data_IF_813655037239
#
_entry.id   IF_813655037239
#
_cell.length_a   1.000
_cell.length_b   1.000
_cell.length_c   1.000
_cell.angle_alpha   90.00
_cell.angle_beta   90.00
_cell.angle_gamma   90.00
#
_symmetry.space_group_name_H-M   'P 1'
#
loop_
_entity.id
_entity.type
_entity.pdbx_description
1 polymer ?
#
# COMPACT_ATOMS: atom_id res chain seq x y z
N UNK A 1 15.39 -33.43 11.82
CA UNK A 1 14.92 -32.92 10.97
C UNK A 1 15.40 -32.00 10.28
N UNK A 2 16.16 -31.40 8.95
CA UNK A 2 17.25 -30.53 8.76
C UNK A 2 16.15 -29.12 8.47
N UNK A 3 15.91 -28.36 8.90
CA UNK A 3 15.20 -26.99 8.40
C UNK A 3 16.43 -26.42 7.25
N UNK A 4 16.20 -26.74 6.20
CA UNK A 4 17.05 -26.00 5.27
C UNK A 4 16.25 -24.77 4.79
N UNK A 5 17.04 -23.96 5.44
CA UNK A 5 16.92 -22.44 5.10
C UNK A 5 16.64 -22.29 4.08
N UNK A 6 15.39 -21.92 3.62
CA UNK A 6 15.38 -21.18 2.33
C UNK A 6 15.42 -19.71 2.43
N UNK A 7 16.62 -19.28 2.13
CA UNK A 7 16.58 -17.98 2.40
C UNK A 7 16.70 -17.74 0.56
N UNK A 8 15.23 -17.41 1.06
CA UNK A 8 15.20 -16.27 -0.49
C UNK A 8 15.85 -15.14 -0.82
N UNK A 9 17.02 -15.17 -1.88
CA UNK A 9 17.54 -13.73 -1.99
C UNK A 9 16.94 -12.42 -1.78
N UNK A 10 17.64 -12.06 -0.57
CA UNK A 10 17.03 -10.78 0.10
C UNK A 10 17.25 -9.48 -0.98
N UNK A 11 17.72 -9.66 -1.89
CA UNK A 11 17.91 -8.31 -3.06
C UNK A 11 17.16 -8.47 -4.43
N UNK A 12 16.24 -9.77 -4.37
CA UNK A 12 15.55 -9.74 -5.89
C UNK A 12 14.15 -9.05 -5.15
N UNK A 13 13.94 -8.83 -4.40
CA UNK A 13 12.23 -8.37 -3.97
C UNK A 13 12.29 -6.77 -4.45
N UNK A 14 13.55 -5.98 -4.17
CA UNK A 14 13.97 -4.25 -4.17
C UNK A 14 13.48 -3.53 -5.10
N UNK A 15 13.60 -3.44 -6.52
CA UNK A 15 13.61 -3.06 -7.70
C UNK A 15 11.41 -2.94 -7.58
N UNK A 16 10.82 -4.17 -6.96
CA UNK A 16 9.51 -4.36 -6.96
C UNK A 16 8.94 -3.65 -5.44
N UNK A 17 9.58 -3.25 -5.05
CA UNK A 17 9.19 -2.60 -3.86
C UNK A 17 9.35 -0.86 -3.95
N UNK A 18 10.59 -1.11 -4.65
CA UNK A 18 10.76 0.63 -4.96
C UNK A 18 10.18 1.00 -5.89
N UNK A 19 9.66 0.75 -7.35
CA UNK A 19 8.85 0.87 -8.23
C UNK A 19 7.42 0.72 -7.78
N UNK A 20 6.92 0.35 -7.29
CA UNK A 20 5.95 0.36 -6.01
C UNK A 20 5.19 1.80 -5.83
N UNK A 21 6.20 1.62 -4.46
CA UNK A 21 6.61 2.98 -3.77
C UNK A 21 6.45 4.31 -4.61
N UNK A 22 7.44 4.35 -5.86
CA UNK A 22 7.40 5.24 -6.44
C UNK A 22 6.00 5.55 -7.53
N UNK A 23 5.35 4.66 -7.80
CA UNK A 23 3.92 5.16 -8.37
C UNK A 23 2.55 5.48 -6.89
N UNK A 24 2.89 5.04 -6.23
CA UNK A 24 2.13 5.84 -5.01
C UNK A 24 2.76 7.16 -4.89
N UNK A 25 3.88 7.33 -4.89
CA UNK A 25 4.29 8.55 -3.99
C UNK A 25 3.83 9.62 -5.56
N UNK A 26 3.26 9.12 -6.50
CA UNK A 26 2.64 10.12 -7.63
C UNK A 26 1.51 10.24 -7.69
N UNK A 27 0.88 9.70 -6.98
CA UNK A 27 -1.03 8.64 -6.78
C UNK A 27 -1.78 10.47 -6.81
N UNK A 28 -1.07 10.98 -5.72
CA UNK A 28 -1.91 12.46 -5.51
C UNK A 28 -1.89 13.40 -7.14
N UNK A 29 -0.43 13.42 -7.56
CA UNK A 29 -1.16 14.02 -9.40
C UNK A 29 -2.23 13.30 -10.20
N UNK A 30 -2.45 11.96 -10.05
CA UNK A 30 -3.72 11.68 -10.86
C UNK A 30 -5.23 11.85 -9.85
N UNK A 31 -5.16 11.76 -8.31
CA UNK A 31 -6.00 12.26 -8.16
C UNK A 31 -6.56 14.18 -8.46
N UNK A 32 -5.53 14.71 -8.38
CA UNK A 32 -5.76 16.03 -8.88
C UNK A 32 -6.25 16.05 -10.01
N UNK A 33 -6.07 15.02 -11.40
CA UNK A 33 -6.88 15.27 -12.24
C UNK A 33 -8.41 15.06 -12.15
N UNK A 34 -8.43 13.61 -11.09
CA UNK A 34 -10.32 13.53 -10.52
C UNK A 34 -10.61 14.47 -9.76
N UNK A 35 -10.48 16.03 -9.46
CA UNK A 35 -11.18 16.82 -8.61
C UNK A 35 -13.15 16.92 -8.83
N UNK A 36 -13.58 17.07 -8.41
CA UNK A 36 -14.62 16.94 -8.54
C UNK A 36 -15.33 15.65 -8.16
N UNK A 37 -15.06 14.62 -8.12
CA UNK A 37 -15.79 12.88 -8.53
C UNK A 37 -15.58 12.47 -7.08
N UNK A 38 -16.74 11.65 -6.46
CA UNK A 38 -16.73 11.41 -4.98
C UNK A 38 -15.28 10.41 -4.79
N UNK A 39 -14.86 10.59 -3.55
CA UNK A 39 -13.49 9.44 -3.75
C UNK A 39 -14.12 7.71 -3.53
N UNK A 40 -15.64 7.63 -2.97
CA UNK A 40 -15.82 6.49 -3.27
C UNK A 40 -16.37 5.72 -4.41
N UNK A 41 -16.68 6.60 -5.71
CA UNK A 41 -16.45 6.82 -6.73
C UNK A 41 -15.35 6.01 -7.71
N UNK A 42 -14.14 6.90 -7.37
CA UNK A 42 -13.18 7.10 -8.09
C UNK A 42 -12.71 5.47 -7.30
N UNK A 43 -12.65 4.93 -6.17
CA UNK A 43 -11.91 3.39 -5.54
C UNK A 43 -12.99 3.04 -6.47
N UNK A 44 -14.50 2.72 -6.47
CA UNK A 44 -15.50 1.27 -6.92
C UNK A 44 -14.73 1.74 -8.67
N UNK A 45 -14.67 2.74 -9.27
CA UNK A 45 -14.09 2.88 -10.65
C UNK A 45 -12.62 2.14 -10.94
N UNK A 46 -11.70 2.15 -9.63
CA UNK A 46 -10.46 1.74 -9.80
C UNK A 46 -10.43 -0.27 -9.43
N UNK A 47 -11.63 -0.64 -8.54
CA UNK A 47 -11.94 -1.57 -8.79
C UNK A 47 -12.10 -2.18 -9.74
N UNK A 48 -13.03 -1.97 -10.30
CA UNK A 48 -14.32 -2.47 -11.69
C UNK A 48 -12.83 -2.10 -12.27
N UNK A 49 -12.15 -1.64 -12.87
CA UNK A 49 -11.75 -1.61 -14.10
C UNK A 49 -9.93 -2.56 -14.00
N UNK A 50 -9.88 -2.95 -12.27
CA UNK A 50 -8.62 -3.47 -12.01
C UNK A 50 -9.12 -4.99 -12.30
N UNK A 51 -10.27 -5.15 -12.61
CA UNK A 51 -11.17 -6.66 -12.44
C UNK A 51 -10.45 -6.87 -13.88
N UNK A 52 -10.76 -6.81 -15.09
CA UNK A 52 -10.23 -6.94 -16.55
C UNK A 52 -8.70 -6.56 -16.99
N UNK A 53 -8.18 -5.79 -16.36
CA UNK A 53 -6.84 -6.10 -16.39
C UNK A 53 -5.98 -7.55 -15.63
N UNK A 54 -6.44 -7.58 -14.35
CA UNK A 54 -5.37 -8.10 -13.30
C UNK A 54 -6.02 -9.89 -14.16
N UNK A 55 -7.19 -9.77 -14.89
CA UNK A 55 -7.64 -11.37 -15.60
C UNK A 55 -7.27 -11.26 -16.65
N UNK A 56 -6.74 -10.46 -17.84
CA UNK A 56 -5.75 -9.87 -18.97
C UNK A 56 -4.25 -10.52 -18.30
N UNK A 57 -3.88 -9.64 -17.61
CA UNK A 57 -2.77 -10.48 -16.87
C UNK A 57 -2.31 -11.93 -16.58
N UNK A 58 -3.57 -12.72 -15.91
CA UNK A 58 -3.81 -14.07 -15.55
C UNK A 58 -3.82 -14.95 -16.48
N UNK A 59 -4.79 -14.62 -17.41
CA UNK A 59 -4.59 -15.24 -18.94
C UNK A 59 -2.57 -14.57 -19.52
N UNK A 60 -2.37 -13.97 -20.25
CA UNK A 60 -1.09 -14.38 -20.96
C UNK A 60 0.02 -14.95 -19.91
N UNK A 61 0.12 -14.70 -18.99
CA UNK A 61 1.20 -15.62 -17.48
C UNK A 61 0.41 -17.20 -17.29
N UNK A 62 -0.74 -17.16 -18.12
CA UNK A 62 -1.43 -18.80 -17.96
C UNK A 62 -0.98 -18.99 -16.61
N UNK A 63 -1.53 -18.54 -15.65
CA UNK A 63 -1.63 -18.82 -14.23
C UNK A 63 -3.10 -19.17 -14.24
N UNK A 64 -4.49 -19.47 -15.22
CA UNK A 64 -5.59 -19.56 -14.83
C UNK A 64 -5.94 -20.68 -13.99
N UNK A 65 -4.75 -21.89 -13.89
CA UNK A 65 -5.07 -23.06 -13.07
C UNK A 65 -5.26 -22.51 -11.61
N UNK A 66 -3.73 -22.07 -11.30
CA UNK A 66 -3.32 -21.55 -10.10
C UNK A 66 -4.45 -20.18 -9.18
N UNK A 67 -5.38 -19.73 -10.26
CA UNK A 67 -6.63 -18.92 -9.62
C UNK A 67 -7.49 -19.48 -9.63
N UNK A 68 -7.50 -20.44 -10.21
CA UNK A 68 -8.92 -21.65 -9.67
C UNK A 68 -8.55 -22.58 -8.29
N UNK A 69 -7.07 -22.79 -8.12
CA UNK A 69 -7.09 -23.53 -7.34
C UNK A 69 -6.94 -22.57 -5.71
N UNK A 70 -6.08 -21.04 -6.01
CA UNK A 70 -6.35 -20.33 -4.69
C UNK A 70 -8.08 -20.22 -4.21
N UNK A 71 -8.60 -19.92 -5.63
CA UNK A 71 -10.12 -19.74 -5.13
C UNK A 71 -10.97 -21.30 -4.53
N UNK A 72 -10.57 -22.26 -5.20
CA UNK A 72 -11.26 -24.03 -4.51
C UNK A 72 -10.97 -23.83 -3.65
N UNK A 73 -9.29 -23.67 -2.46
CA UNK A 73 -9.26 -24.16 -1.51
C UNK A 73 -9.48 -22.83 -0.41
N UNK A 74 -10.27 -23.79 0.79
CA UNK A 74 -10.74 -22.79 1.73
C UNK A 74 -10.33 -21.88 2.37
N UNK A 75 -8.76 -22.28 2.65
CA UNK A 75 -8.14 -22.07 3.64
C UNK A 75 -7.16 -20.58 2.96
N UNK A 76 -7.24 -20.90 1.55
CA UNK A 76 -6.35 -19.55 0.88
C UNK A 76 -7.64 -18.64 0.27
N UNK A 77 -8.61 -18.57 0.14
CA UNK A 77 -10.04 -18.04 0.01
C UNK A 77 -10.21 -17.31 1.25
N UNK A 78 -9.94 -18.11 2.28
CA UNK A 78 -10.10 -17.11 3.80
C UNK A 78 -9.38 -15.97 3.93
N UNK A 79 -8.11 -16.76 3.78
CA UNK A 79 -6.80 -15.50 3.54
C UNK A 79 -7.15 -14.75 2.77
N UNK A 80 -7.44 -14.51 1.62
CA UNK A 80 -7.64 -13.86 0.37
C UNK A 80 -8.54 -12.59 0.64
N UNK A 81 -10.19 -13.37 1.05
CA UNK A 81 -11.17 -12.69 1.78
C UNK A 81 -10.55 -12.00 3.00
N UNK A 82 -9.41 -12.12 3.96
CA UNK A 82 -9.24 -11.24 4.99
C UNK A 82 -8.46 -10.28 4.35
N UNK A 83 -7.89 -10.63 3.24
CA UNK A 83 -6.93 -9.29 2.58
C UNK A 83 -7.47 -8.21 1.69
N UNK A 84 -8.32 -9.09 1.10
CA UNK A 84 -9.27 -8.32 0.28
C UNK A 84 -10.29 -7.12 1.35
N UNK A 85 -10.56 -7.41 2.65
CA UNK A 85 -11.02 -7.19 3.78
C UNK A 85 -10.37 -5.51 4.28
N UNK A 86 -9.06 -6.17 4.63
CA UNK A 86 -8.08 -4.92 4.99
C UNK A 86 -7.98 -3.99 4.11
N UNK A 87 -7.49 -4.48 2.75
CA UNK A 87 -7.31 -3.31 1.79
C UNK A 87 -8.48 -2.41 1.28
N UNK A 88 -9.84 -2.88 1.37
CA UNK A 88 -11.15 -2.28 1.57
C UNK A 88 -11.31 -1.17 2.47
N UNK A 89 -11.58 -1.84 3.80
CA UNK A 89 -11.28 -1.03 5.07
C UNK A 89 -9.84 0.21 4.74
N UNK A 90 -8.68 -0.18 4.66
CA UNK A 90 -8.08 0.66 4.60
C UNK A 90 -7.90 2.20 3.44
N UNK A 91 -8.33 1.41 2.14
CA UNK A 91 -9.02 2.79 1.14
C UNK A 91 -10.25 3.19 1.50
N UNK A 92 -11.01 2.46 2.24
CA UNK A 92 -12.07 3.46 2.56
C UNK A 92 -12.27 4.78 3.58
N UNK A 93 -11.79 4.27 4.97
CA UNK A 93 -11.03 4.96 5.78
C UNK A 93 -10.01 5.97 5.14
N UNK A 94 -9.28 6.11 4.01
CA UNK A 94 -8.74 6.46 3.44
C UNK A 94 -9.21 7.70 2.93
N UNK A 95 -10.14 7.53 1.77
CA UNK A 95 -10.96 8.15 1.48
C UNK A 95 -12.15 9.19 1.88
N UNK A 96 -12.88 8.35 3.44
CA UNK A 96 -13.31 9.01 4.15
C UNK A 96 -12.72 9.99 4.54
N UNK A 97 -11.31 9.89 5.28
CA UNK A 97 -10.34 10.54 5.72
C UNK A 97 -10.01 11.78 5.24
N UNK A 98 -10.27 11.50 3.53
CA UNK A 98 -9.83 12.96 2.58
C UNK A 98 -11.21 13.98 2.48
N UNK A 99 -12.37 13.12 2.67
CA UNK A 99 -13.58 13.61 2.22
C UNK A 99 -13.98 14.47 3.49
N UNK A 100 -13.43 14.29 4.75
CA UNK A 100 -14.15 14.87 6.01
C UNK A 100 -12.64 15.81 6.81
N UNK A 101 -11.75 16.12 5.57
CA UNK A 101 -10.95 17.21 6.30
C UNK A 101 -9.58 16.77 7.55
N UNK A 102 -9.19 15.53 7.29
CA UNK A 102 -8.63 14.44 8.00
C UNK A 102 -7.19 14.17 7.30
N UNK A 103 -6.61 14.77 6.74
CA UNK A 103 -5.66 14.96 5.55
C UNK A 103 -4.67 14.77 6.60
N UNK A 104 -4.31 15.33 7.72
CA UNK A 104 -2.63 15.03 8.11
C UNK A 104 -2.90 13.58 8.97
N UNK A 105 -3.95 12.93 9.19
CA UNK A 105 -4.07 11.93 9.63
C UNK A 105 -4.03 10.44 9.01
N UNK A 106 -4.57 10.88 7.62
CA UNK A 106 -3.47 9.59 6.61
C UNK A 106 -2.22 9.73 6.37
N UNK A 107 -1.90 11.04 6.17
CA UNK A 107 -0.01 11.41 6.18
C UNK A 107 0.79 10.45 7.30
N UNK A 108 0.27 10.75 8.58
CA UNK A 108 0.88 9.94 10.01
C UNK A 108 0.48 8.61 9.45
N UNK A 109 -0.51 8.29 9.17
CA UNK A 109 -0.91 6.43 8.98
C UNK A 109 0.60 6.36 8.02
N UNK A 110 0.94 6.96 6.72
CA UNK A 110 1.42 6.25 6.27
C UNK A 110 3.12 6.35 6.82
N UNK A 111 3.61 7.19 7.61
CA UNK A 111 4.45 7.02 8.40
C UNK A 111 4.56 6.23 9.77
N UNK A 112 3.51 5.88 9.74
CA UNK A 112 3.63 5.10 10.81
C UNK A 112 3.56 3.36 10.15
N UNK A 113 3.29 2.85 8.88
CA UNK A 113 3.33 1.75 8.00
C UNK A 113 4.45 1.20 8.21
N UNK A 114 5.96 2.19 7.80
CA UNK A 114 6.89 1.11 8.25
C UNK A 114 7.11 0.49 9.66
N UNK A 115 6.48 1.23 10.55
CA UNK A 115 6.80 0.70 11.76
C UNK A 115 6.09 -0.30 12.25
N UNK A 116 5.07 -0.52 12.27
CA UNK A 116 3.83 -1.60 11.95
C UNK A 116 4.22 -2.56 11.28
N UNK A 117 4.96 -2.82 9.95
CA UNK A 117 5.62 -3.61 9.50
C UNK A 117 6.88 -4.05 10.01
N UNK A 118 8.05 -3.29 10.38
CA UNK A 118 8.53 -3.85 11.24
C UNK A 118 8.50 -4.74 12.54
N UNK A 119 7.20 -4.36 13.42
CA UNK A 119 6.37 -5.25 14.55
C UNK A 119 6.26 -6.30 13.83
N UNK A 120 5.44 -6.36 12.59
CA UNK A 120 4.80 -7.37 12.17
C UNK A 120 5.88 -8.70 11.77
N UNK A 121 6.47 -7.95 10.96
CA UNK A 121 7.89 -8.93 10.80
C UNK A 121 8.73 -9.50 11.86
N UNK A 122 8.83 -8.73 13.26
CA UNK A 122 9.38 -9.10 14.28
C UNK A 122 8.49 -10.15 15.47
N UNK A 123 6.82 -10.02 15.00
CA UNK A 123 6.20 -10.65 16.15
C UNK A 123 5.83 -12.16 15.07
N UNK A 124 5.31 -12.37 13.64
CA UNK A 124 5.06 -13.14 12.90
C UNK A 124 5.63 -13.86 11.89
N UNK A 125 6.94 -12.86 11.11
CA UNK A 125 8.21 -13.78 10.76
C UNK A 125 9.66 -14.16 11.16
N UNK A 126 9.47 -13.72 12.51
CA UNK A 126 10.63 -14.15 13.23
C UNK A 126 11.60 -13.45 12.69
N UNK A 127 11.69 -12.27 12.33
CA UNK A 127 12.65 -11.40 12.06
C UNK A 127 13.49 -10.68 13.04
N UNK A 128 14.92 -10.68 12.91
CA UNK A 128 15.55 -10.16 14.17
C UNK A 128 16.03 -8.68 13.65
N UNK A 129 16.41 -7.70 14.19
CA UNK A 129 17.07 -6.01 13.62
C UNK A 129 17.95 -6.33 14.54
N UNK A 130 19.03 -5.92 13.33
CA UNK A 130 20.39 -5.06 14.37
C UNK A 130 20.51 -4.14 15.17
N UNK A 131 21.83 -4.16 15.87
CA UNK A 131 21.48 -3.46 16.49
C UNK A 131 21.10 -1.81 15.77
N UNK A 132 22.30 -1.59 14.75
CA UNK A 132 21.41 -0.17 13.84
C UNK A 132 20.26 0.13 12.86
N UNK A 133 19.46 -1.20 12.80
CA UNK A 133 18.27 -1.11 12.47
C UNK A 133 17.44 -1.07 13.57
N UNK A 134 17.53 -1.26 14.92
CA UNK A 134 17.05 -0.66 16.30
C UNK A 134 16.95 0.36 16.30
N UNK A 135 18.18 1.21 15.82
CA UNK A 135 18.52 3.13 16.36
C UNK A 135 17.64 2.83 15.01
N UNK A 136 17.60 2.89 14.02
CA UNK A 136 17.06 3.52 12.65
C UNK A 136 15.43 3.44 12.88
N UNK A 137 14.32 2.28 13.19
CA UNK A 137 13.15 1.86 13.98
C UNK A 137 13.47 3.44 15.32
N UNK A 138 13.92 3.43 15.94
CA UNK A 138 13.76 4.01 17.09
C UNK A 138 13.43 5.62 16.43
N UNK A 139 14.62 6.39 15.94
CA UNK A 139 14.57 7.52 15.53
C UNK A 139 13.37 7.48 14.37
N UNK A 140 12.79 6.61 13.78
CA UNK A 140 11.71 6.76 13.06
C UNK A 140 10.46 6.56 13.73
N UNK A 141 10.27 5.93 14.86
CA UNK A 141 9.32 5.92 15.91
C UNK A 141 9.20 7.07 16.69
N UNK A 142 10.51 8.27 16.93
CA UNK A 142 10.06 9.28 17.68
C UNK A 142 9.59 10.10 17.05
N UNK A 143 9.95 10.37 15.07
CA UNK A 143 9.81 11.04 14.07
C UNK A 143 7.68 11.20 14.23
N UNK A 144 7.55 9.60 14.40
CA UNK A 144 6.27 9.39 14.28
C UNK A 144 5.20 10.37 15.75
N UNK A 145 6.02 9.46 16.63
CA UNK A 145 5.48 9.97 17.81
C UNK A 145 5.10 11.70 17.79
N UNK A 146 6.19 12.52 17.59
CA UNK A 146 6.04 14.08 17.67
C UNK A 146 5.13 13.94 16.62
N UNK A 147 4.78 13.67 15.18
CA UNK A 147 3.72 14.00 14.31
C UNK A 147 2.74 13.72 14.82
N UNK A 148 2.25 12.65 15.67
CA UNK A 148 1.43 11.38 16.65
C UNK A 148 0.57 13.05 17.66
N UNK A 149 1.19 13.49 17.99
CA UNK A 149 1.01 14.41 19.58
C UNK A 149 0.40 15.73 19.07
N UNK A 150 0.20 15.82 17.82
CA UNK A 150 -0.41 16.67 17.22
C UNK A 150 -1.60 16.84 16.87
N UNK A 151 -1.87 15.19 16.83
CA UNK A 151 -3.63 14.83 16.16
C UNK A 151 -4.16 13.54 16.56
N UNK A 152 -4.29 14.01 17.81
CA UNK A 152 -4.69 13.26 19.14
C UNK A 152 -5.91 12.26 18.95
N UNK A 153 -6.99 13.26 18.40
CA UNK A 153 -8.08 12.98 18.61
C UNK A 153 -8.05 11.80 16.72
N UNK A 154 -7.71 12.38 16.03
CA UNK A 154 -7.68 11.53 14.87
C UNK A 154 -6.79 10.25 14.62
N UNK A 155 -5.71 9.97 15.92
CA UNK A 155 -4.80 8.61 15.81
C UNK A 155 -5.34 7.59 15.23
N UNK A 156 -7.02 7.16 15.89
CA UNK A 156 -6.92 5.79 15.26
C UNK A 156 -7.51 5.85 13.37
N UNK A 157 -7.69 7.10 12.84
CA UNK A 157 -7.44 6.81 11.41
C UNK A 157 -6.02 6.29 10.86
N UNK A 158 -5.36 7.20 11.35
CA UNK A 158 -3.79 6.81 11.24
C UNK A 158 -3.13 5.39 11.87
N UNK A 159 -3.41 5.14 13.12
CA UNK A 159 -3.88 3.63 13.36
C UNK A 159 -4.52 2.22 12.70
N UNK A 160 -5.62 2.79 11.98
CA UNK A 160 -6.24 1.91 10.80
C UNK A 160 -5.93 1.97 9.93
N UNK A 161 -5.32 2.83 9.49
CA UNK A 161 -4.34 2.65 7.57
C UNK A 161 -3.22 1.96 7.67
N UNK A 162 -2.14 2.33 9.25
CA UNK A 162 -1.11 1.64 9.14
C UNK A 162 -1.31 0.00 9.86
N UNK A 163 -2.37 -0.27 10.34
CA UNK A 163 -2.52 -1.68 10.56
C UNK A 163 -3.31 -2.32 9.64
N UNK A 164 -4.10 -1.89 8.89
CA UNK A 164 -5.32 -2.71 7.43
C UNK A 164 -3.87 -3.03 6.86
N UNK A 165 -3.33 -1.85 6.71
CA UNK A 165 -2.45 -2.22 5.15
C UNK A 165 -1.29 -3.08 5.59
N UNK A 166 -0.62 -3.05 6.85
CA UNK A 166 0.38 -3.61 7.64
C UNK A 166 0.20 -4.92 7.32
N UNK A 167 -1.21 -5.25 7.93
CA UNK A 167 -1.62 -6.84 8.28
C UNK A 167 -2.00 -7.21 6.86
N UNK A 168 -3.02 -6.51 5.79
CA UNK A 168 -2.51 -7.01 4.15
C UNK A 168 -1.36 -7.31 3.63
N UNK A 169 -0.10 -6.85 3.79
CA UNK A 169 0.98 -6.89 3.26
C UNK A 169 1.64 -8.06 3.48
N UNK A 170 1.58 -8.52 5.16
CA UNK A 170 1.75 -9.93 6.13
C UNK A 170 0.77 -10.98 5.28
N UNK A 171 -0.79 -10.82 5.59
CA UNK A 171 -1.39 -11.89 4.62
C UNK A 171 -0.86 -12.08 3.30
N UNK A 172 -0.52 -11.01 2.45
CA UNK A 172 0.23 -11.36 1.03
C UNK A 172 1.41 -11.99 0.61
N UNK A 173 1.84 -11.47 2.09
CA UNK A 173 3.41 -11.97 2.33
C UNK A 173 3.42 -13.53 2.39
N UNK A 174 2.59 -14.20 3.50
CA UNK A 174 2.03 -15.74 4.08
C UNK A 174 1.30 -16.60 3.14
N UNK A 175 0.12 -16.01 2.58
CA UNK A 175 -0.57 -16.82 1.83
C UNK A 175 0.20 -17.73 0.83
N UNK A 176 -0.30 -18.92 0.33
CA UNK A 176 0.35 -20.08 -0.39
C UNK A 176 -0.59 -19.64 -1.92
N UNK A 177 -0.43 -18.37 -2.18
CA UNK A 177 -1.05 -18.14 -4.12
C UNK A 177 0.51 -16.76 -4.30
N UNK A 178 0.06 -16.94 -5.63
CA UNK A 178 0.86 -16.24 -6.28
C UNK A 178 0.56 -14.41 -6.36
N UNK A 179 1.20 -13.51 -6.84
CA UNK A 179 0.93 -12.22 -6.69
C UNK A 179 -0.28 -12.27 -7.72
N UNK A 180 0.04 -12.59 -8.52
CA UNK A 180 -1.36 -12.51 -9.86
C UNK A 180 -2.67 -13.08 -9.86
N UNK A 181 -2.43 -14.40 -9.04
CA UNK A 181 -3.52 -15.57 -8.93
C UNK A 181 -4.26 -14.72 -7.12
N UNK A 182 -3.41 -14.62 -6.79
CA UNK A 182 -3.90 -13.88 -5.52
C UNK A 182 -4.96 -12.37 -5.00
N UNK A 183 -4.43 -11.44 -6.18
CA UNK A 183 -4.81 -10.36 -6.65
C UNK A 183 -6.21 -10.56 -7.15
N UNK A 184 -6.07 -11.76 -8.53
CA UNK A 184 -7.25 -11.50 -9.12
C UNK A 184 -8.52 -12.39 -7.92
N UNK A 185 -8.08 -13.44 -6.87
CA UNK A 185 -9.24 -13.17 -6.16
C UNK A 185 -9.48 -12.49 -5.91
N UNK A 186 -9.07 -11.45 -4.86
CA UNK A 186 -9.06 -10.32 -4.11
C UNK A 186 -10.20 -9.41 -5.33
N UNK A 187 -9.74 -9.23 -6.15
CA UNK A 187 -10.88 -8.24 -6.94
C UNK A 187 -11.67 -8.94 -7.28
N UNK A 188 -11.81 -10.06 -7.51
CA UNK A 188 -13.29 -11.36 -7.38
C UNK A 188 -14.12 -10.78 -6.60
N UNK A 189 -13.25 -10.87 -5.17
CA UNK A 189 -13.86 -10.87 -4.25
C UNK A 189 -14.58 -8.90 -3.88
N UNK A 190 -14.39 -7.91 -4.47
CA UNK A 190 -14.37 -6.80 -4.24
C UNK A 190 -15.37 -6.22 -5.60
N UNK A 191 -14.89 -7.29 -6.56
CA UNK A 191 -15.65 -6.52 -7.91
C UNK A 191 -17.16 -6.01 -7.21
N UNK A 192 -18.17 -7.37 -7.44
CA UNK A 192 -19.28 -7.30 -7.32
C UNK A 192 -19.80 -6.11 -6.61
N UNK A 193 -19.26 -5.82 -5.34
CA UNK A 193 -19.55 -4.84 -5.06
C UNK A 193 -19.56 -3.33 -5.32
N UNK A 194 -17.91 -2.60 -5.99
CA UNK A 194 -17.84 -1.99 -6.82
C UNK A 194 -18.35 -1.68 -8.30
N UNK A 195 -18.93 -2.41 -8.91
CA UNK A 195 -19.32 -2.64 -9.76
C UNK A 195 -21.23 -2.01 -9.27
N UNK A 196 -21.98 -2.38 -8.06
CA UNK A 196 -23.00 -2.12 -7.59
C UNK A 196 -22.89 -0.53 -7.51
N UNK A 197 -21.68 -0.05 -6.80
CA UNK A 197 -21.51 1.35 -6.82
C UNK A 197 -21.30 2.02 -7.70
N UNK A 198 -20.29 2.20 -9.03
CA UNK A 198 -20.48 1.95 -10.07
C UNK A 198 -21.37 2.54 -10.68
N UNK A 199 -22.42 1.86 -10.57
CA UNK A 199 -24.12 1.41 -11.51
C UNK A 199 -24.88 2.92 -10.61
N UNK A 200 -25.00 2.59 -9.22
CA UNK A 200 -25.75 4.15 -8.52
C UNK A 200 -24.85 4.71 -8.23
N UNK A 201 -23.70 5.36 -8.82
CA UNK A 201 -23.31 6.49 -9.20
C UNK A 201 -23.37 7.10 -10.29
N UNK A 202 -22.86 5.93 -11.71
CA UNK A 202 -23.51 6.74 -12.64
C UNK A 202 -25.63 7.06 -12.75
N UNK A 203 -26.08 6.34 -12.13
CA UNK A 203 -27.53 6.27 -11.88
C UNK A 203 -27.82 8.21 -11.26
N UNK A 204 -27.26 8.23 -9.82
CA UNK A 204 -27.09 9.08 -9.33
C UNK A 204 -27.35 10.55 -10.06
N UNK A 205 -26.05 10.62 -11.20
CA UNK A 205 -25.22 11.64 -11.75
C UNK A 205 -26.17 11.41 -13.11
N UNK A 206 -26.73 11.07 -13.39
CA UNK A 206 -27.63 10.99 -14.90
C UNK A 206 -27.30 10.51 -15.90
N UNK A 207 -26.22 9.69 -15.84
CA UNK A 207 -25.41 9.26 -17.05
C UNK A 207 -23.81 9.04 -16.71
N UNK A 208 -23.36 8.42 -17.69
CA UNK A 208 -22.12 8.76 -17.95
C UNK A 208 -21.60 10.00 -18.18
N UNK A 209 -20.51 9.97 -17.09
CA UNK A 209 -19.45 11.55 -17.95
C UNK A 209 -18.95 11.43 -19.05
N UNK A 210 -18.35 12.40 -19.33
CA UNK A 210 -17.82 12.70 -20.59
C UNK A 210 -16.38 11.68 -20.68
N UNK A 211 -15.93 11.74 -22.07
CA UNK A 211 -15.54 10.46 -22.44
C UNK A 211 -13.78 10.40 -21.53
N UNK A 212 -13.23 11.70 -21.16
CA UNK A 212 -11.81 12.18 -20.55
C UNK A 212 -11.63 11.96 -19.33
N UNK A 213 -12.78 11.90 -18.79
CA UNK A 213 -13.23 11.65 -17.55
C UNK A 213 -13.17 10.28 -17.20
N UNK A 214 -14.06 8.97 -18.12
CA UNK A 214 -14.27 8.20 -17.70
C UNK A 214 -12.98 6.94 -18.43
N UNK A 215 -12.19 8.02 -19.26
CA UNK A 215 -10.84 6.85 -19.43
C UNK A 215 -9.53 7.26 -18.35
N UNK A 216 -10.13 8.65 -17.45
CA UNK A 216 -8.83 8.65 -16.66
C UNK A 216 -9.36 7.58 -15.34
N UNK A 217 -10.48 7.42 -15.36
CA UNK A 217 -11.28 6.78 -14.21
C UNK A 217 -11.00 5.59 -14.22
N UNK A 218 -10.73 4.82 -15.66
CA UNK A 218 -10.64 3.48 -16.42
C UNK A 218 -8.91 3.52 -16.34
N UNK A 219 -8.27 4.21 -15.95
CA UNK A 219 -6.78 4.43 -15.71
C UNK A 219 -6.35 4.35 -14.20
N UNK A 220 -7.28 4.30 -13.69
CA UNK A 220 -7.02 3.95 -11.94
C UNK A 220 -7.02 2.36 -11.89
N UNK A 221 -8.27 1.31 -12.64
CA UNK A 221 -7.68 0.34 -12.71
C UNK A 221 -6.17 -0.05 -12.84
N UNK A 222 -5.06 0.63 -14.10
CA UNK A 222 -3.71 0.27 -14.06
C UNK A 222 -3.34 0.50 -12.91
N UNK A 223 -2.95 2.26 -12.64
CA UNK A 223 -2.51 2.67 -11.31
C UNK A 223 -2.88 1.74 -9.95
N UNK A 224 -4.14 0.90 -9.77
CA UNK A 224 -3.93 -0.11 -8.83
C UNK A 224 -3.56 -1.41 -8.96
N UNK A 225 -3.77 -2.09 -9.93
CA UNK A 225 -3.22 -3.52 -10.16
C UNK A 225 -1.77 -3.52 -10.20
N UNK A 226 -1.08 -2.51 -11.07
CA UNK A 226 0.32 -2.42 -11.41
C UNK A 226 0.81 -2.76 -10.24
N UNK A 227 1.06 -1.44 -9.04
CA UNK A 227 1.53 -1.02 -7.69
C UNK A 227 1.27 -2.58 -7.02
N UNK A 228 0.06 -2.53 -6.69
CA UNK A 228 -0.20 -3.83 -5.68
C UNK A 228 0.24 -5.55 -6.36
N UNK A 229 0.44 -5.61 -7.55
CA UNK A 229 1.79 -6.91 -7.95
C UNK A 229 3.11 -6.72 -7.57
N UNK A 230 3.47 -5.41 -8.04
CA UNK A 230 4.86 -5.06 -7.30
C UNK A 230 5.15 -5.57 -6.03
N UNK A 231 3.99 -4.56 -5.13
CA UNK A 231 3.93 -4.74 -3.88
C UNK A 231 4.18 -6.45 -3.56
N UNK A 232 3.20 -6.76 -3.46
CA UNK A 232 3.04 -8.53 -3.22
C UNK A 232 3.77 -9.34 -3.81
N UNK A 233 4.84 -8.97 -4.73
CA UNK A 233 5.59 -9.46 -5.18
C UNK A 233 7.10 -9.10 -4.06
N UNK A 234 7.30 -8.00 -4.34
CA UNK A 234 8.31 -7.95 -3.00
C UNK A 234 8.05 -8.50 -1.76
N UNK A 235 7.02 -8.37 -1.28
CA UNK A 235 6.38 -8.81 0.53
C UNK A 235 7.28 -10.12 0.17
N UNK A 236 7.14 -11.06 -0.87
CA UNK A 236 7.02 -12.44 -0.82
C UNK A 236 8.63 -12.54 -1.18
N UNK A 237 9.48 -11.54 -1.75
CA UNK A 237 10.76 -11.52 -1.99
C UNK A 237 11.90 -11.32 -1.05
N UNK A 238 11.39 -10.35 -0.51
CA UNK A 238 11.74 -9.20 0.99
C UNK A 238 11.58 -9.92 2.16
N UNK A 239 12.66 -9.09 3.24
CA UNK A 239 12.11 -8.87 4.88
C UNK A 239 11.30 -8.00 4.92
N UNK A 240 9.95 -8.54 5.79
CA UNK A 240 9.01 -7.48 5.52
C UNK A 240 9.48 -6.21 6.43
N UNK A 241 10.35 -5.83 7.39
CA UNK A 241 11.10 -4.91 8.01
C UNK A 241 12.20 -3.62 6.97
N UNK A 242 12.79 -4.76 5.82
CA UNK A 242 12.98 -3.86 4.85
C UNK A 242 11.77 -3.39 3.37
N UNK A 243 10.68 -4.10 3.17
CA UNK A 243 10.01 -3.95 2.92
C UNK A 243 9.05 -2.47 3.26
N UNK A 244 9.04 -1.98 4.67
CA UNK A 244 8.45 -1.37 5.47
C UNK A 244 9.32 -0.17 5.36
N UNK A 245 10.96 -0.27 5.52
CA UNK A 245 11.55 1.35 5.12
C UNK A 245 11.33 1.57 3.53
N UNK A 246 11.11 0.75 2.64
CA UNK A 246 11.50 1.44 1.08
C UNK A 246 9.79 1.82 1.12
N UNK A 247 8.90 1.35 1.66
CA UNK A 247 7.75 2.35 1.84
C UNK A 247 7.94 3.96 2.08
N UNK A 248 9.08 4.54 3.06
CA UNK A 248 8.97 5.98 3.08
C UNK A 248 9.04 6.37 1.89
N UNK A 249 9.49 5.71 0.65
CA UNK A 249 10.00 6.48 -0.36
C UNK A 249 8.75 7.18 -0.93
N UNK A 250 7.27 6.63 -0.68
CA UNK A 250 5.95 7.21 -1.13
C UNK A 250 5.57 8.10 -0.06
N UNK A 251 5.35 8.75 0.84
CA UNK A 251 5.35 10.06 1.50
C UNK A 251 6.41 10.98 1.14
N UNK A 252 7.74 10.54 1.26
CA UNK A 252 9.10 11.57 0.90
C UNK A 252 8.96 12.07 -0.41
N UNK A 253 8.03 11.28 -1.72
CA UNK A 253 7.96 11.86 -3.08
C UNK A 253 6.85 13.14 -2.76
N UNK A 254 5.48 12.37 -1.93
CA UNK A 254 4.27 13.45 -1.97
C UNK A 254 5.04 14.27 -1.11
N UNK A 255 5.91 14.42 0.20
CA UNK A 255 6.07 16.02 0.56
C UNK A 255 6.72 16.58 -0.63
N UNK A 256 8.06 16.35 -1.10
CA UNK A 256 8.22 17.26 -2.84
C UNK A 256 7.96 17.62 -3.68
N UNK A 257 6.60 16.72 -3.88
CA UNK A 257 5.18 17.41 -4.53
C UNK A 257 5.22 18.66 -4.06
N UNK A 258 4.01 18.41 -2.28
CA UNK A 258 3.35 19.01 -1.60
C UNK A 258 4.51 20.67 -1.59
N UNK A 259 5.44 20.50 -1.48
CA UNK A 259 6.48 21.36 -1.13
C UNK A 259 6.98 22.32 -2.15
N UNK A 260 7.20 21.70 -3.30
CA UNK A 260 7.92 22.22 -4.88
C UNK A 260 7.09 22.44 -5.80
N UNK A 261 6.15 21.91 -5.92
CA UNK A 261 5.42 21.36 -7.23
C UNK A 261 4.54 22.50 -6.24
N UNK A 262 3.30 21.90 -5.40
CA UNK A 262 2.39 22.49 -5.10
C UNK A 262 2.66 23.94 -3.57
N UNK A 263 3.95 24.38 -3.87
CA UNK A 263 3.68 24.74 -2.79
C UNK A 263 3.06 25.62 -1.63
N UNK A 264 3.10 24.09 -1.12
CA UNK A 264 2.16 24.03 0.24
C UNK A 264 3.38 24.69 1.46
N UNK A 265 2.44 25.60 2.64
CA UNK A 265 3.40 26.18 3.72
C UNK A 265 3.86 25.16 4.18
N UNK A 266 5.42 25.10 4.48
CA UNK A 266 5.87 23.94 5.09
C UNK A 266 6.19 24.37 6.89
N UNK A 267 5.58 23.72 7.96
CA UNK A 267 5.84 23.68 8.97
C UNK A 267 7.19 23.25 9.31
N UNK A 268 7.54 23.69 10.36
CA UNK A 268 9.05 23.51 10.86
C UNK A 268 8.92 22.40 11.31
N UNK A 269 7.61 22.09 12.09
CA UNK A 269 7.47 20.26 12.82
C UNK A 269 7.78 19.02 11.63
N UNK A 270 7.26 19.55 10.28
CA UNK A 270 6.94 18.27 9.62
C UNK A 270 8.77 18.70 9.05
N UNK A 271 8.71 19.32 8.56
CA UNK A 271 10.68 19.31 8.39
C UNK A 271 11.72 18.29 8.92
N UNK A 272 11.42 18.78 10.23
CA UNK A 272 11.93 18.00 11.79
C UNK A 272 11.98 16.71 11.32
N UNK A 273 10.60 16.09 11.81
CA UNK A 273 10.15 15.10 11.13
C UNK A 273 10.55 13.99 10.09
N UNK A 274 10.47 15.15 8.85
CA UNK A 274 11.22 14.35 7.53
C UNK A 274 12.97 14.10 7.81
N UNK A 275 13.51 14.67 8.41
CA UNK A 275 14.62 14.80 8.65
C UNK A 275 14.73 14.04 9.89
N UNK A 276 14.57 13.57 10.22
CA UNK A 276 14.55 11.93 11.19
C UNK A 276 14.04 11.01 10.14
N UNK A 277 13.10 10.95 9.54
CA UNK A 277 12.70 10.10 9.32
C UNK A 277 13.68 9.50 8.10
N UNK A 278 13.66 10.73 7.32
CA UNK A 278 15.42 10.42 6.11
C UNK A 278 16.55 9.92 6.68
N UNK A 279 17.39 10.37 7.63
CA UNK A 279 18.15 9.80 8.68
C UNK A 279 17.92 8.24 9.14
N UNK A 280 16.48 8.10 9.79
CA UNK A 280 16.12 6.31 9.95
C UNK A 280 16.82 5.73 8.78
N UNK A 281 16.01 6.53 7.49
CA UNK A 281 16.30 5.49 6.13
C UNK A 281 17.91 5.17 5.90
N UNK A 282 18.67 6.49 5.63
CA UNK A 282 20.12 6.53 5.74
C UNK A 282 20.73 4.74 6.29
N UNK A 283 20.59 5.43 7.89
CA UNK A 283 21.18 4.15 8.75
C UNK A 283 20.42 2.94 8.50
N UNK A 284 19.29 2.73 7.75
CA UNK A 284 19.16 1.60 7.23
C UNK A 284 19.10 1.04 6.34
N UNK A 285 19.51 1.91 5.40
CA UNK A 285 20.06 1.33 4.05
C UNK A 285 21.68 0.91 4.30
N UNK A 286 22.20 1.47 4.78
CA UNK A 286 23.73 1.68 5.14
C UNK A 286 24.16 -0.10 5.77
N UNK A 287 23.29 0.12 6.91
CA UNK A 287 23.52 -1.25 7.58
C UNK A 287 22.88 -2.68 6.78
N UNK A 288 22.18 -2.31 5.54
CA UNK A 288 21.67 -3.00 5.08
C UNK A 288 22.49 -3.52 3.77
N UNK A 289 23.42 -2.75 2.91
CA UNK A 289 24.54 -2.76 2.10
C UNK A 289 25.88 -3.31 3.02
N UNK A 290 25.94 -3.04 4.07
CA UNK A 290 26.83 -3.13 4.71
C UNK A 290 26.99 -5.12 4.68
N UNK A 291 25.79 -5.50 4.78
CA UNK A 291 25.52 -7.09 4.90
C UNK A 291 25.42 -7.60 3.60
N UNK A 292 24.92 -6.99 2.41
CA UNK A 292 25.30 -7.50 1.11
C UNK A 292 26.87 -7.52 0.52
N UNK A 293 27.94 -7.38 1.33
CA UNK A 293 28.79 -7.42 1.06
C UNK A 293 29.74 -8.36 1.97
#
# INVERSE_FOLDING_TARGET
>A
MNNADTQQPQGSGLPYAFSAYLIWGFLPVYFKLLTGIAAFEILAHRIVWSVPIVFAILYFRKQWGEFVAALGNPAVRRLLLVSSVLIAVNWLVYMWAITADKVLATSIGYYLNPLVNVLLGRLFLGERLTRLQGVAVGIAALAVAVLMSGALETVWISLTLAFSFGIYGLVRKMVPAGSVPGLAVEMTLLGPIALLVCIWSIYQAGGMRDFHTEALLALGGVITVIPLLLFATAARRMSYTALGFVQYLAPSIVFILGAFVYHEPLDTTKLACFGLIWTAIAIFSFDAFRRMR
#
